data_IF_501339746942
#
_entry.id   IF_501339746942
#
_cell.length_a   1.000
_cell.length_b   1.000
_cell.length_c   1.000
_cell.angle_alpha   90.00
_cell.angle_beta   90.00
_cell.angle_gamma   90.00
#
_symmetry.space_group_name_H-M   'P 1'
#
loop_
_entity.id
_entity.type
_entity.pdbx_description
1 polymer ?
#
# COMPACT_ATOMS: atom_id res chain seq x y z
N UNK A 1 -5.72 15.73 1.61
CA UNK A 1 -6.84 15.17 1.70
C UNK A 1 -6.12 13.74 2.36
N UNK A 2 -7.16 12.83 3.40
CA UNK A 2 -7.26 11.81 4.21
C UNK A 2 -7.39 10.78 3.88
N UNK A 3 -7.86 9.41 3.21
CA UNK A 3 -8.60 8.50 2.67
C UNK A 3 -8.62 7.14 3.96
N UNK A 4 -10.09 6.43 3.87
CA UNK A 4 -10.28 5.58 4.69
C UNK A 4 -9.58 4.37 4.30
N UNK A 5 -8.57 4.21 4.72
CA UNK A 5 -7.60 3.18 4.79
C UNK A 5 -8.15 1.86 4.92
N UNK A 6 -9.23 1.64 6.20
CA UNK A 6 -9.84 0.36 6.22
C UNK A 6 -11.25 0.21 5.06
N UNK A 7 -11.30 1.01 4.59
CA UNK A 7 -12.66 1.15 3.10
C UNK A 7 -11.25 0.93 1.96
N UNK A 8 -10.69 1.32 1.55
CA UNK A 8 -9.42 1.09 0.44
C UNK A 8 -8.84 -0.70 0.63
N UNK A 9 -8.00 -0.88 1.85
CA UNK A 9 -8.06 -2.21 2.13
C UNK A 9 -8.99 -3.25 1.95
N UNK A 10 -10.31 -3.05 2.26
CA UNK A 10 -11.22 -3.80 2.30
C UNK A 10 -11.52 -4.50 4.02
N UNK A 11 -11.94 -6.26 3.63
CA UNK A 11 -12.15 -7.05 4.59
C UNK A 11 -10.71 -7.97 4.80
N UNK A 12 -10.36 -8.14 4.33
CA UNK A 12 -9.55 -9.19 4.02
C UNK A 12 -8.10 -8.92 5.09
N UNK A 13 -7.55 -9.95 4.93
CA UNK A 13 -6.15 -10.34 6.25
C UNK A 13 -4.89 -10.88 5.68
N UNK A 14 -3.67 -10.47 5.37
CA UNK A 14 -2.65 -10.60 5.10
C UNK A 14 -1.81 -11.37 5.71
N UNK A 15 -0.81 -11.98 5.22
CA UNK A 15 0.34 -12.42 5.74
C UNK A 15 1.43 -10.87 5.89
N UNK A 16 2.65 -11.54 7.42
CA UNK A 16 3.20 -10.35 7.14
C UNK A 16 4.37 -10.02 6.27
N UNK A 17 4.21 -11.19 4.93
CA UNK A 17 4.85 -10.92 3.42
C UNK A 17 4.23 -9.99 3.21
N UNK A 18 3.41 -10.01 2.81
CA UNK A 18 2.35 -9.39 1.89
C UNK A 18 1.89 -7.72 2.62
N UNK A 19 1.44 -7.75 3.89
CA UNK A 19 1.60 -6.44 4.15
C UNK A 19 2.63 -5.54 4.32
N UNK A 20 4.05 -5.89 4.15
CA UNK A 20 5.00 -5.86 4.22
C UNK A 20 5.22 -5.30 2.75
N UNK A 21 5.23 -5.84 1.81
CA UNK A 21 4.98 -5.83 0.46
C UNK A 21 3.86 -4.87 -0.27
N UNK A 22 2.81 -4.94 0.45
CA UNK A 22 2.01 -3.85 0.14
C UNK A 22 2.41 -2.03 0.78
N UNK A 23 2.98 -2.48 1.83
CA UNK A 23 3.77 -0.91 2.59
C UNK A 23 4.66 -0.70 1.62
N UNK A 24 5.21 -0.84 0.65
CA UNK A 24 6.45 -1.01 0.23
C UNK A 24 5.70 -0.36 -1.23
N UNK A 25 5.38 -1.31 -1.58
CA UNK A 25 4.75 -0.67 -2.88
C UNK A 25 3.85 0.57 -2.47
N UNK A 26 3.18 0.98 -2.13
CA UNK A 26 2.65 2.07 -1.37
C UNK A 26 3.40 3.45 -0.84
N UNK A 27 4.71 3.10 -0.51
CA UNK A 27 5.30 3.71 -0.88
C UNK A 27 6.27 4.25 -1.80
N UNK A 28 6.86 3.26 -2.45
CA UNK A 28 7.38 3.80 -3.82
C UNK A 28 6.46 4.54 -4.58
N UNK A 29 5.00 4.57 -4.97
CA UNK A 29 4.23 4.90 -5.50
C UNK A 29 4.17 6.26 -5.20
N UNK A 30 3.74 6.83 -3.67
CA UNK A 30 3.73 7.94 -3.39
C UNK A 30 5.14 9.22 -3.35
N UNK A 31 5.92 8.04 -2.80
CA UNK A 31 7.45 8.71 -3.53
C UNK A 31 8.17 8.77 -4.73
N UNK A 32 7.40 8.06 -5.56
CA UNK A 32 7.95 8.39 -7.09
C UNK A 32 8.00 10.53 -7.44
N UNK A 33 7.34 11.04 -6.82
CA UNK A 33 8.04 12.21 -6.97
C UNK A 33 9.17 13.10 -6.56
N UNK A 34 9.63 12.08 -5.46
CA UNK A 34 10.88 12.46 -4.73
C UNK A 34 11.09 12.27 -3.14
N UNK A 35 9.30 12.78 -3.09
CA UNK A 35 9.37 12.23 -1.27
C UNK A 35 7.98 12.64 -0.70
N UNK A 36 7.18 11.79 0.19
CA UNK A 36 5.90 11.99 0.49
C UNK A 36 5.95 13.44 0.86
N UNK A 37 4.66 14.16 0.43
CA UNK A 37 3.94 15.49 1.72
C UNK A 37 3.62 14.99 2.67
N UNK A 38 3.35 16.10 3.57
CA UNK A 38 2.83 15.58 5.23
C UNK A 38 1.49 15.11 5.27
N UNK A 39 0.57 15.28 4.42
CA UNK A 39 -0.71 14.29 4.51
C UNK A 39 -0.41 13.19 3.53
N UNK A 40 0.77 12.53 3.12
CA UNK A 40 0.70 11.27 2.60
C UNK A 40 1.06 10.61 3.50
N UNK A 41 2.24 11.22 4.42
CA UNK A 41 3.39 10.49 5.40
C UNK A 41 2.12 10.20 6.43
N UNK A 42 1.33 10.68 6.70
CA UNK A 42 -0.22 11.13 7.68
C UNK A 42 -0.87 9.35 6.92
N UNK A 43 -1.20 9.10 5.93
CA UNK A 43 -2.02 8.51 5.28
C UNK A 43 -1.42 7.21 5.50
N UNK A 44 0.03 7.23 4.52
CA UNK A 44 0.51 6.30 5.00
C UNK A 44 1.07 5.57 6.57
N UNK A 45 1.32 6.11 7.48
CA UNK A 45 1.29 5.82 8.98
C UNK A 45 0.31 5.21 9.10
N UNK A 46 -1.08 5.36 9.26
CA UNK A 46 -2.45 5.06 8.95
C UNK A 46 -2.13 3.27 8.48
N UNK A 47 -2.20 3.52 7.12
CA UNK A 47 -2.07 2.10 6.48
C UNK A 47 -1.17 1.64 7.03
N UNK A 48 -0.02 1.72 7.66
CA UNK A 48 1.19 0.93 8.29
C UNK A 48 0.06 -0.09 9.64
N UNK A 49 -0.34 1.13 10.07
CA UNK A 49 -1.45 0.69 11.47
C UNK A 49 -2.14 -0.65 11.31
N UNK A 50 -2.78 -0.15 10.13
CA UNK A 50 -3.92 -0.69 9.95
C UNK A 50 -3.47 -2.37 9.31
N UNK A 51 -2.64 -2.50 8.25
CA UNK A 51 -2.04 -3.16 7.95
C UNK A 51 -1.69 -4.44 9.17
N UNK A 52 -1.06 -3.90 9.93
CA UNK A 52 -0.40 -4.24 11.27
C UNK A 52 -1.26 -5.32 11.93
N UNK A 53 -2.38 -4.44 12.02
CA UNK A 53 -3.91 -4.90 12.92
C UNK A 53 -4.69 -6.06 12.00
N UNK A 54 -4.35 -6.34 10.51
CA UNK A 54 -5.10 -7.18 9.53
C UNK A 54 -3.75 -8.23 9.13
N UNK A 55 -2.75 -8.25 9.84
CA UNK A 55 -1.89 -8.96 9.57
C UNK A 55 -2.32 -10.26 10.50
N UNK A 56 -2.38 -11.66 9.69
CA UNK A 56 -2.27 -12.54 10.37
C UNK A 56 -1.37 -12.64 10.56
N UNK A 57 -1.34 -12.70 12.71
CA UNK A 57 0.09 -13.39 13.64
C UNK A 57 -0.53 -14.67 13.77
N UNK A 58 0.64 -15.46 13.13
CA UNK A 58 0.86 -16.55 13.92
C UNK A 58 0.66 -16.98 15.52
N UNK A 59 -0.38 -17.17 15.89
CA UNK A 59 -0.69 -17.28 17.61
C UNK A 59 0.23 -17.13 17.99
N UNK A 60 1.08 -16.62 19.14
CA UNK A 60 2.35 -17.12 19.89
C UNK A 60 1.66 -18.36 20.90
N UNK A 61 2.45 -19.20 20.92
CA UNK A 61 1.70 -19.91 22.04
C UNK A 61 1.50 -20.04 23.60
N UNK A 62 0.74 -20.68 24.23
CA UNK A 62 -0.07 -20.18 25.67
C UNK A 62 1.10 -19.89 26.28
N UNK A 63 1.76 -18.52 27.11
CA UNK A 63 2.84 -18.33 27.54
C UNK A 63 3.59 -17.17 27.00
N UNK A 64 4.19 -16.49 26.00
CA UNK A 64 4.55 -15.83 25.53
C UNK A 64 4.14 -14.31 26.04
N UNK A 65 4.11 -12.65 26.37
CA UNK A 65 3.59 -11.74 26.91
C UNK A 65 3.04 -11.10 25.18
N UNK A 66 2.00 -10.79 25.36
CA UNK A 66 1.51 -9.53 24.42
C UNK A 66 2.85 -8.41 23.98
N UNK A 67 3.90 -8.78 22.91
CA UNK A 67 4.60 -7.94 22.22
C UNK A 67 3.08 -6.76 21.80
N UNK A 68 2.99 -5.86 22.30
CA UNK A 68 2.60 -4.57 21.66
C UNK A 68 2.97 -4.69 19.89
N UNK A 69 2.11 -5.19 18.89
CA UNK A 69 2.99 -5.03 17.39
C UNK A 69 3.33 -3.84 17.03
N UNK A 70 3.65 -3.48 17.71
CA UNK A 70 4.30 -1.63 17.63
C UNK A 70 4.75 -1.23 16.63
N UNK A 71 3.97 -1.02 15.20
CA UNK A 71 4.45 -0.60 13.68
C UNK A 71 5.67 0.19 13.83
N UNK A 72 7.22 0.14 13.40
CA UNK A 72 8.24 0.84 13.38
C UNK A 72 7.50 1.98 13.38
N UNK A 73 9.01 3.05 13.81
CA UNK A 73 8.86 3.98 14.03
C UNK A 73 8.28 4.82 11.83
N UNK A 74 8.03 6.22 11.81
CA UNK A 74 7.63 5.93 10.05
C UNK A 74 8.97 6.18 9.57
N UNK A 75 10.06 6.64 10.36
CA UNK A 75 11.39 7.09 10.30
C UNK A 75 12.34 5.88 9.36
N UNK A 76 11.61 5.00 10.51
CA UNK A 76 12.46 4.08 10.21
C UNK A 76 11.94 2.66 9.36
N UNK A 77 10.33 3.08 8.63
CA UNK A 77 9.91 2.42 7.45
C UNK A 77 10.46 3.35 6.17
N UNK A 78 10.62 4.58 6.22
CA UNK A 78 10.73 4.98 5.14
C UNK A 78 12.18 4.75 4.91
N UNK A 79 13.35 5.07 5.73
CA UNK A 79 14.78 4.52 5.46
C UNK A 79 14.98 3.02 5.02
N UNK A 80 13.95 2.24 5.31
CA UNK A 80 13.79 0.76 5.35
C UNK A 80 14.09 0.79 3.46
N UNK A 81 12.48 1.40 3.14
CA UNK A 81 12.01 1.47 1.81
C UNK A 81 12.77 1.80 0.98
N UNK A 82 13.61 3.15 1.49
CA UNK A 82 14.63 3.90 0.74
C UNK A 82 15.47 2.92 0.48
N UNK A 83 16.32 2.79 1.15
CA UNK A 83 17.72 1.60 1.22
C UNK A 83 16.81 0.18 0.50
N UNK A 84 15.78 -0.54 0.28
CA UNK A 84 15.69 -0.80 -0.17
C UNK A 84 15.34 -1.00 -1.73
N UNK A 85 15.12 0.08 -2.35
CA UNK A 85 15.03 1.01 -3.51
C UNK A 85 16.03 1.42 -4.16
N UNK A 86 17.19 1.81 -3.64
CA UNK A 86 18.71 1.97 -3.87
C UNK A 86 19.13 1.60 -5.10
N UNK A 87 19.46 2.19 -6.15
CA UNK A 87 19.99 1.93 -7.49
C UNK A 87 19.19 0.51 -7.80
N UNK A 88 17.82 0.27 -7.60
CA UNK A 88 17.08 -0.88 -8.33
C UNK A 88 15.76 0.15 -9.16
N UNK A 89 15.65 -0.52 -10.68
CA UNK A 89 14.87 0.05 -11.17
C UNK A 89 13.13 0.06 -10.56
N UNK A 90 12.37 1.09 -11.00
CA UNK A 90 11.27 0.99 -9.94
C UNK A 90 10.11 -0.13 -10.37
N UNK A 91 10.39 -0.61 -11.68
CA UNK A 91 9.44 -0.97 -12.57
C UNK A 91 10.23 -3.03 -11.72
N UNK A 92 11.31 -2.93 -11.94
CA UNK A 92 11.91 -4.04 -11.25
C UNK A 92 11.39 -4.58 -9.81
N UNK A 93 11.74 -3.32 -9.23
CA UNK A 93 11.33 -3.50 -7.76
C UNK A 93 9.60 -3.64 -7.48
N UNK A 94 8.90 -3.30 -8.39
CA UNK A 94 7.37 -3.46 -8.04
C UNK A 94 7.09 -4.54 -8.94
N UNK A 95 7.84 -5.34 -10.11
CA UNK A 95 7.67 -6.93 -9.97
C UNK A 95 8.53 -8.30 -9.35
N UNK A 96 8.95 -7.52 -8.15
CA UNK A 96 9.42 -8.38 -6.96
C UNK A 96 8.62 -8.73 -5.72
N UNK A 97 8.43 -7.61 -5.46
CA UNK A 97 7.19 -7.30 -4.86
C UNK A 97 5.94 -7.83 -5.02
N UNK A 98 5.49 -8.09 -6.24
CA UNK A 98 3.87 -8.63 -6.70
C UNK A 98 4.18 -10.11 -6.62
N UNK A 99 6.02 -10.50 -6.50
CA UNK A 99 5.87 -11.79 -6.61
C UNK A 99 5.43 -12.00 -5.05
N UNK A 100 5.54 -11.59 -3.91
CA UNK A 100 5.43 -11.62 -2.67
C UNK A 100 3.78 -11.95 -2.76
N UNK A 101 2.71 -10.95 -3.29
CA UNK A 101 1.30 -11.20 -3.32
C UNK A 101 1.00 -12.06 -4.11
N UNK A 102 1.08 -13.40 -3.53
CA UNK A 102 0.65 -14.68 -4.18
C UNK A 102 -1.12 -14.65 -4.23
N UNK A 103 -1.48 -13.70 -3.46
CA UNK A 103 -2.96 -14.05 -3.24
C UNK A 103 -3.28 -12.63 -4.39
N UNK A 104 -4.59 -13.13 -4.99
CA UNK A 104 -5.68 -11.82 -5.69
C UNK A 104 -6.12 -10.70 -5.07
N UNK A 105 -6.88 -10.82 -3.79
CA UNK A 105 -7.08 -10.32 -2.86
C UNK A 105 -5.58 -9.14 -2.32
N UNK A 106 -4.71 -9.73 -2.17
CA UNK A 106 -3.22 -9.23 -1.35
C UNK A 106 -2.78 -7.93 -2.74
N UNK A 107 -2.84 -8.64 -4.14
CA UNK A 107 -2.86 -7.82 -5.24
C UNK A 107 -3.77 -6.31 -5.04
N UNK A 108 -4.85 -6.71 -5.74
CA UNK A 108 -6.33 -5.79 -5.45
C UNK A 108 -5.62 -4.96 -4.17
N UNK A 109 -5.78 -5.25 -3.13
CA UNK A 109 -5.49 -4.79 -1.86
C UNK A 109 -4.34 -3.76 -1.96
N UNK A 110 -2.72 -3.96 -2.24
CA UNK A 110 -2.03 -3.36 -2.90
C UNK A 110 -1.99 -2.22 -3.52
N UNK A 111 -2.68 -2.63 -5.03
CA UNK A 111 -3.06 -2.01 -5.48
C UNK A 111 -3.73 -0.89 -5.30
N UNK A 112 -5.17 -0.47 -4.67
CA UNK A 112 -5.72 0.18 -4.17
C UNK A 112 -5.32 1.18 -3.03
N UNK A 113 -4.56 0.33 -1.59
CA UNK A 113 -3.30 1.04 -0.78
C UNK A 113 -2.58 2.32 -1.74
N UNK A 114 -1.60 2.01 -3.06
CA UNK A 114 -0.87 2.50 -3.58
C UNK A 114 -1.32 3.48 -4.48
N UNK A 115 -2.59 3.36 -4.93
CA UNK A 115 -3.35 4.36 -5.65
C UNK A 115 -4.22 5.21 -4.90
N UNK A 116 -4.70 4.80 -3.65
CA UNK A 116 -5.27 5.83 -2.77
C UNK A 116 -4.25 6.79 -2.14
N UNK A 117 -2.99 6.55 -2.16
CA UNK A 117 -1.93 7.14 -1.55
C UNK A 117 -1.83 8.14 -2.35
N UNK A 118 -1.37 8.18 -3.68
CA UNK A 118 -0.72 9.02 -5.10
C UNK A 118 -2.02 9.98 -5.37
N UNK A 119 -3.01 9.51 -5.36
CA UNK A 119 -4.16 10.24 -5.09
C UNK A 119 -4.42 11.33 -4.34
N UNK A 120 -3.83 11.28 -3.23
CA UNK A 120 -4.26 11.61 -1.58
C UNK A 120 -3.81 13.15 -1.70
N UNK A 121 -3.07 13.70 -2.11
CA UNK A 121 -2.84 15.25 -2.50
C UNK A 121 -3.45 15.84 -3.69
N UNK A 122 -4.18 15.52 -4.57
CA UNK A 122 -5.17 15.58 -5.51
C UNK A 122 -4.04 16.23 -6.79
N UNK A 123 -3.05 16.43 -7.18
CA UNK A 123 -2.25 16.85 -7.79
C UNK A 123 -1.54 15.43 -8.90
N UNK A 124 -2.59 15.04 -9.87
CA UNK A 124 -2.47 13.39 -10.52
C UNK A 124 -1.80 14.21 -11.79
N UNK A 125 -0.52 13.73 -12.00
CA UNK A 125 0.29 14.83 -13.10
C UNK A 125 0.90 12.93 -13.98
N UNK A 126 1.09 13.40 -15.44
CA UNK A 126 1.65 12.30 -15.93
C UNK A 126 2.49 11.30 -15.34
N UNK A 127 3.30 12.04 -14.46
CA UNK A 127 4.28 10.57 -14.14
C UNK A 127 3.38 9.52 -13.46
N UNK A 128 2.64 10.01 -12.44
CA UNK A 128 1.24 8.70 -11.33
C UNK A 128 0.62 8.24 -12.81
N UNK A 129 0.34 8.72 -13.98
CA UNK A 129 -0.36 8.03 -14.46
C UNK A 129 0.50 6.49 -14.89
N UNK A 130 1.63 6.67 -15.72
CA UNK A 130 2.51 5.73 -15.83
C UNK A 130 3.18 4.93 -15.12
N UNK A 131 3.09 5.44 -13.84
CA UNK A 131 3.26 4.43 -12.56
C UNK A 131 2.27 3.66 -12.11
N UNK A 132 0.74 4.42 -12.78
CA UNK A 132 -0.24 3.75 -12.26
C UNK A 132 -0.53 2.47 -13.26
N UNK A 133 -0.17 3.04 -14.35
CA UNK A 133 -0.34 1.59 -15.34
C UNK A 133 0.74 0.57 -15.24
N UNK A 134 2.19 0.94 -15.12
CA UNK A 134 3.59 0.09 -14.21
C UNK A 134 3.01 -0.50 -13.27
N UNK A 135 2.52 -0.44 -12.26
CA UNK A 135 1.96 -0.66 -10.94
C UNK A 135 0.48 -2.31 -11.55
N UNK A 136 -0.21 -1.71 -12.00
CA UNK A 136 -1.23 -2.06 -12.57
C UNK A 136 -0.98 -3.36 -13.45
N UNK A 137 0.42 -3.80 -14.44
CA UNK A 137 1.05 -4.54 -15.27
C UNK A 137 1.59 -5.24 -14.24
N UNK A 138 2.59 -4.73 -13.30
CA UNK A 138 3.36 -5.87 -12.18
C UNK A 138 2.60 -6.28 -11.43
N UNK A 139 1.50 -6.12 -11.19
CA UNK A 139 0.88 -6.53 -10.28
C UNK A 139 -0.79 -8.04 -10.61
N UNK A 140 -0.52 -7.39 -12.46
CA UNK A 140 -1.56 -8.42 -13.15
C UNK A 140 -2.80 -7.98 -13.12
N UNK A 141 -3.09 -6.95 -12.85
CA UNK A 141 -4.64 -5.92 -12.50
C UNK A 141 -4.94 -5.40 -13.76
N UNK A 142 -4.35 -5.19 -14.96
CA UNK A 142 -5.12 -4.35 -16.08
C UNK A 142 -6.50 -4.64 -16.56
N UNK A 143 -6.90 -5.77 -16.30
CA UNK A 143 -8.64 -6.18 -17.06
C UNK A 143 -9.41 -5.27 -15.75
N UNK A 144 -9.02 -5.59 -13.96
CA UNK A 144 -9.46 -5.01 -13.25
C UNK A 144 -9.14 -3.66 -13.04
N UNK A 145 -8.37 -2.95 -13.42
CA UNK A 145 -7.48 -1.25 -12.98
C UNK A 145 -8.99 -0.21 -12.70
N UNK A 146 -9.99 -0.51 -14.04
CA UNK A 146 -10.95 0.93 -13.75
C UNK A 146 -11.91 0.77 -12.62
N UNK A 147 -12.40 -0.85 -12.22
CA UNK A 147 -13.34 -0.78 -10.83
C UNK A 147 -12.88 -0.47 -9.44
N UNK A 148 -10.93 -1.27 -9.82
CA UNK A 148 -10.15 -1.18 -8.60
C UNK A 148 -10.25 0.45 -8.36
N UNK A 149 -9.86 1.94 -9.31
CA UNK A 149 -9.63 3.06 -9.15
C UNK A 149 -11.14 3.36 -8.88
N UNK A 150 -12.07 3.52 -9.57
CA UNK A 150 -13.88 3.87 -9.10
C UNK A 150 -14.03 3.28 -7.79
N UNK A 151 -13.67 2.08 -6.78
CA UNK A 151 -13.60 1.68 -5.59
C UNK A 151 -12.71 2.70 -4.60
N UNK A 152 -11.83 3.38 -5.16
CA UNK A 152 -10.96 4.13 -4.17
C UNK A 152 -11.83 5.37 -4.12
N UNK A 153 -11.93 5.67 -5.12
CA UNK A 153 -13.12 7.55 -5.61
C UNK A 153 -13.88 7.05 -4.71
N UNK A 154 -14.19 6.01 -4.10
CA UNK A 154 -15.77 6.40 -3.46
C UNK A 154 -15.11 6.02 -1.99
N UNK A 155 -14.41 5.46 -2.21
CA UNK A 155 -13.65 5.21 -0.14
C UNK A 155 -13.07 7.03 0.04
N UNK A 156 -12.24 7.58 -0.88
CA UNK A 156 -11.88 9.01 -1.16
C UNK A 156 -13.13 9.89 -0.53
N UNK A 157 -13.84 10.16 -1.63
CA UNK A 157 -15.19 10.61 -1.90
C UNK A 157 -16.49 10.58 -0.67
N UNK A 158 -16.44 9.65 -0.12
CA UNK A 158 -17.26 9.25 1.22
C UNK A 158 -18.17 8.61 0.37
N UNK A 159 -18.83 8.29 -0.76
CA UNK A 159 -19.71 7.73 -1.54
C UNK A 159 -19.57 6.29 -0.44
N UNK A 160 -21.18 6.01 -0.32
CA UNK A 160 -21.07 4.12 -0.19
C UNK A 160 -20.95 3.76 -1.31
N UNK A 161 -20.29 2.51 -1.08
CA UNK A 161 -19.83 0.94 -2.03
C UNK A 161 -21.06 0.07 -2.18
N UNK A 162 -21.63 0.64 -3.04
CA UNK A 162 -23.00 -0.90 -3.16
C UNK A 162 -22.44 -2.21 -2.94
#
# INVERSE_FOLDING_TARGET
MSFDVERVLGTETFTPAEAEAMLEIAYLTGAANGSLSRDELRSFRRLAHTLADRTEHDTPAPGKLNVEHAVPPLEELLEKYEAASEGVELSVRLAQLAKVLDRDEARRAAYRAAYALAISDLESNEHEEELEADLATALGLLDEVQELRNSVLGAVDGEPIE
#
